data_IF_312213050767
#
_entry.id   IF_312213050767
#
_cell.length_a   1.000
_cell.length_b   1.000
_cell.length_c   1.000
_cell.angle_alpha   90.00
_cell.angle_beta   90.00
_cell.angle_gamma   90.00
#
_symmetry.space_group_name_H-M   'P 1'
#
loop_
_entity.id
_entity.type
_entity.pdbx_description
1 polymer ?
#
# COMPACT_ATOMS: atom_id res chain seq x y z
N UNK A 1 14.06 -30.75 -6.67
CA UNK A 1 13.32 -30.13 -6.09
C UNK A 1 12.92 -28.82 -6.14
N UNK A 2 12.06 -28.56 -7.08
CA UNK A 2 12.36 -27.22 -8.03
C UNK A 2 10.92 -26.60 -7.40
N UNK A 3 11.29 -25.34 -6.81
CA UNK A 3 10.62 -24.50 -5.97
C UNK A 3 9.38 -23.49 -6.98
N UNK A 4 8.55 -24.32 -7.55
CA UNK A 4 7.57 -23.81 -8.43
C UNK A 4 6.47 -23.38 -7.61
N UNK A 5 6.80 -21.82 -7.02
CA UNK A 5 5.42 -20.86 -6.51
C UNK A 5 5.04 -19.76 -7.70
N UNK A 6 4.15 -20.85 -8.44
CA UNK A 6 3.56 -19.67 -10.01
C UNK A 6 2.67 -18.96 -9.25
N UNK A 7 3.44 -18.02 -8.98
CA UNK A 7 2.13 -17.20 -8.14
C UNK A 7 2.14 -16.09 -9.95
N UNK A 8 0.70 -16.23 -10.04
CA UNK A 8 0.38 -14.71 -11.25
C UNK A 8 -0.11 -13.37 -10.08
N UNK A 9 0.49 -12.69 -10.63
CA UNK A 9 0.60 -11.17 -10.03
C UNK A 9 -0.73 -10.37 -11.11
N UNK A 10 -1.00 -9.76 -10.27
CA UNK A 10 -1.88 -8.97 -11.13
C UNK A 10 -2.00 -7.50 -10.95
N UNK A 11 -2.42 -6.59 -12.02
CA UNK A 11 -2.24 -5.72 -12.48
C UNK A 11 -2.97 -4.64 -11.39
N UNK A 12 -2.95 -3.73 -10.53
CA UNK A 12 -3.61 -2.85 -9.94
C UNK A 12 -3.22 -1.75 -10.26
N UNK A 13 -3.95 -0.90 -10.64
CA UNK A 13 -3.92 0.94 -10.56
C UNK A 13 -4.51 1.69 -9.25
N UNK A 14 -3.90 2.45 -8.85
CA UNK A 14 -4.16 3.41 -7.67
C UNK A 14 -3.45 5.09 -7.87
N UNK A 15 -4.51 6.28 -7.63
CA UNK A 15 -3.76 7.10 -6.96
C UNK A 15 -2.97 7.40 -6.07
N UNK A 16 -1.78 7.78 -5.63
CA UNK A 16 -1.04 8.11 -4.71
C UNK A 16 -0.64 9.24 -4.29
N UNK A 17 -0.82 10.15 -3.43
CA UNK A 17 -0.58 11.16 -2.96
C UNK A 17 -0.71 12.25 -4.51
N UNK A 18 -1.88 12.26 -5.57
CA UNK A 18 -1.96 12.42 -6.11
C UNK A 18 -1.63 12.03 -7.72
N UNK A 19 -0.70 11.59 -7.21
CA UNK A 19 -0.21 10.82 -8.74
C UNK A 19 -0.67 9.54 -9.23
N UNK A 20 -1.22 9.08 -10.38
CA UNK A 20 -1.96 7.85 -10.69
C UNK A 20 -0.84 7.10 -11.39
N UNK A 21 -1.06 5.71 -10.54
CA UNK A 21 -0.06 4.55 -11.16
C UNK A 21 -0.49 3.44 -11.27
N UNK A 22 0.29 2.29 -11.57
CA UNK A 22 -0.87 0.83 -11.83
C UNK A 22 1.10 0.22 -11.59
N UNK A 23 0.72 -0.86 -10.65
CA UNK A 23 1.27 -2.02 -10.20
C UNK A 23 1.14 -3.32 -10.29
N UNK A 24 2.06 -4.46 -11.00
CA UNK A 24 2.01 -5.99 -11.04
C UNK A 24 2.31 -6.58 -9.71
N UNK A 25 1.44 -6.71 -9.12
CA UNK A 25 1.56 -7.37 -7.56
C UNK A 25 1.61 -8.80 -7.52
N UNK A 26 1.80 -9.76 -6.15
CA UNK A 26 1.17 -10.23 -5.63
C UNK A 26 -0.21 -10.50 -4.84
N UNK A 27 -1.57 -10.66 -5.61
CA UNK A 27 -2.33 -10.34 -4.68
C UNK A 27 -2.49 -10.32 -3.41
N UNK A 28 -1.44 -11.11 -2.42
CA UNK A 28 -1.95 -11.00 -1.21
C UNK A 28 -0.94 -10.17 -0.55
N UNK A 29 -0.25 -9.35 -1.27
CA UNK A 29 0.30 -7.79 -0.93
C UNK A 29 -0.55 -6.85 0.02
N UNK A 30 -0.41 -6.60 1.06
CA UNK A 30 -0.60 -5.40 1.86
C UNK A 30 -0.56 -4.01 1.08
N UNK A 31 -1.75 -3.28 1.46
CA UNK A 31 -1.10 -1.76 0.70
C UNK A 31 -0.32 -1.22 1.61
N UNK A 32 0.26 -1.50 2.73
CA UNK A 32 1.49 -1.06 3.39
C UNK A 32 2.63 -1.51 2.81
N UNK A 33 3.06 -2.81 2.27
CA UNK A 33 3.97 -3.28 1.73
C UNK A 33 3.64 -2.87 0.30
N UNK A 34 2.91 -2.65 -0.14
CA UNK A 34 2.55 -1.59 -1.49
C UNK A 34 3.54 -0.55 -1.69
N UNK A 35 3.44 0.21 -1.01
CA UNK A 35 3.43 1.45 -0.84
C UNK A 35 4.87 1.51 -0.31
N UNK A 36 5.60 0.45 0.83
CA UNK A 36 6.85 0.75 1.55
C UNK A 36 7.77 0.28 0.30
N UNK A 37 7.41 -1.05 -0.09
CA UNK A 37 8.26 -1.85 -0.82
C UNK A 37 8.43 -2.03 -2.65
N UNK A 38 7.26 -1.25 -2.77
CA UNK A 38 7.06 -1.23 -4.28
C UNK A 38 7.10 -0.14 -4.64
N UNK A 39 6.76 1.05 -4.10
CA UNK A 39 6.84 2.69 -4.33
C UNK A 39 7.84 3.24 -3.89
N UNK A 40 8.38 2.83 -2.36
CA UNK A 40 9.43 3.47 -1.62
C UNK A 40 9.06 4.63 -1.09
N UNK A 41 7.68 4.65 -0.88
CA UNK A 41 6.86 5.19 0.35
C UNK A 41 7.36 4.74 1.65
N UNK A 42 8.08 4.93 2.28
CA UNK A 42 8.83 4.46 3.35
C UNK A 42 8.05 5.28 4.68
N UNK A 43 7.70 6.39 4.66
CA UNK A 43 6.41 6.84 5.65
C UNK A 43 5.61 6.77 6.49
N UNK A 44 4.64 6.01 5.70
CA UNK A 44 3.90 4.81 6.26
C UNK A 44 4.74 3.22 7.41
N UNK A 45 4.54 3.40 8.73
CA UNK A 45 5.14 2.51 9.05
C UNK A 45 4.62 0.91 9.46
N UNK A 46 5.48 0.10 9.36
CA UNK A 46 4.78 -0.97 10.28
C UNK A 46 5.47 -1.54 11.45
N UNK A 47 4.81 -1.20 11.93
CA UNK A 47 4.82 -1.97 13.94
C UNK A 47 4.25 -3.04 14.21
N UNK A 48 3.53 -3.41 14.10
CA UNK A 48 2.82 -4.36 14.47
C UNK A 48 1.95 -5.58 13.53
N UNK A 49 1.99 -5.14 12.53
CA UNK A 49 1.29 -5.86 11.37
C UNK A 49 0.13 -6.60 11.67
N UNK A 50 -0.64 -5.82 12.80
CA UNK A 50 -1.61 -7.27 13.13
C UNK A 50 -2.94 -5.91 13.74
N UNK A 51 -2.79 -4.82 13.03
CA UNK A 51 -4.24 -3.55 13.13
C UNK A 51 -4.04 -2.68 14.76
N UNK A 52 -3.01 -3.40 15.44
CA UNK A 52 -3.21 -2.89 16.72
C UNK A 52 -2.63 -1.71 16.92
N UNK A 53 -1.67 -1.13 16.32
CA UNK A 53 -0.75 -0.03 16.42
C UNK A 53 -0.85 1.24 16.04
N UNK A 54 -1.81 1.49 15.03
CA UNK A 54 -1.77 2.07 14.04
C UNK A 54 -0.77 3.09 13.12
N UNK A 55 0.34 2.26 13.37
CA UNK A 55 1.59 2.94 12.31
C UNK A 55 1.92 2.86 11.25
N UNK A 56 0.17 1.95 10.31
CA UNK A 56 0.56 1.99 8.96
C UNK A 56 -0.67 3.08 8.55
N UNK A 57 -1.42 4.15 9.39
CA UNK A 57 -2.38 4.42 8.87
C UNK A 57 -2.05 4.99 7.49
N UNK A 58 -2.96 4.78 6.96
CA UNK A 58 -3.30 6.08 5.62
C UNK A 58 -4.61 6.54 5.38
N UNK A 59 -5.05 6.95 4.40
CA UNK A 59 -6.19 7.78 4.08
C UNK A 59 -6.50 6.95 2.55
N UNK A 60 -7.64 6.57 2.54
CA UNK A 60 -8.66 5.97 1.54
C UNK A 60 -9.22 6.43 1.12
N UNK A 61 -9.64 7.48 -0.13
CA UNK A 61 -10.63 8.34 -0.16
C UNK A 61 -11.06 9.16 0.87
N UNK A 62 -10.02 9.45 1.58
CA UNK A 62 -10.22 10.49 2.72
C UNK A 62 -10.73 9.91 3.70
N UNK A 63 -10.61 8.65 3.83
CA UNK A 63 -10.73 8.03 5.42
C UNK A 63 -10.20 7.21 6.08
N UNK A 64 -9.56 7.31 6.84
CA UNK A 64 -8.42 6.59 7.73
C UNK A 64 -8.41 4.77 7.87
N UNK A 65 -7.75 4.44 7.38
CA UNK A 65 -7.62 3.03 7.71
C UNK A 65 -6.26 2.26 7.82
N UNK A 66 -5.91 1.18 8.65
CA UNK A 66 -4.53 0.44 9.39
C UNK A 66 -4.11 -0.24 7.47
N UNK A 67 -3.34 0.58 7.09
CA UNK A 67 -2.83 -0.12 5.17
C UNK A 67 -2.35 -1.91 5.74
N UNK A 68 -2.27 -2.27 6.77
CA UNK A 68 -1.38 -3.67 6.86
C UNK A 68 -2.58 -4.54 6.65
N UNK A 69 -3.83 -4.39 7.00
CA UNK A 69 -5.02 -4.95 7.36
C UNK A 69 -5.87 -4.87 5.92
N UNK A 70 -5.05 -4.45 4.96
CA UNK A 70 -6.15 -4.62 3.76
C UNK A 70 -5.37 -5.09 2.35
N UNK A 71 -5.65 -5.57 1.68
CA UNK A 71 -4.93 -5.97 0.18
C UNK A 71 -4.65 -4.92 -0.93
N UNK A 72 -3.56 -4.42 -1.72
CA UNK A 72 -3.57 -3.79 -2.59
C UNK A 72 -4.55 -3.69 -3.45
N UNK A 73 -4.85 -4.82 -4.03
CA UNK A 73 -5.69 -5.33 -5.02
C UNK A 73 -6.95 -5.18 -4.67
N UNK A 74 -7.36 -4.66 -3.68
CA UNK A 74 -8.99 -3.94 -3.09
C UNK A 74 -9.26 -2.77 -3.19
N UNK A 75 -7.80 -2.12 -3.81
CA UNK A 75 -7.71 -0.30 -4.06
C UNK A 75 -7.49 0.10 -5.37
N UNK A 76 -7.87 -1.35 -6.55
CA UNK A 76 -8.38 -0.46 -7.19
C UNK A 76 -8.98 1.02 -7.82
N UNK A 77 -8.56 1.94 -8.20
CA UNK A 77 -9.04 3.27 -8.49
C UNK A 77 -9.44 3.96 -7.52
N UNK A 78 -8.29 3.74 -6.44
CA UNK A 78 -8.59 4.33 -5.24
C UNK A 78 -7.83 5.54 -5.16
N UNK A 79 -8.28 6.75 -4.28
CA UNK A 79 -7.17 7.52 -4.02
C UNK A 79 -6.48 7.80 -2.30
N UNK A 80 -5.69 7.14 -2.60
CA UNK A 80 -4.46 6.87 -1.37
C UNK A 80 -3.50 8.39 -0.85
N UNK A 81 -3.80 8.93 0.05
CA UNK A 81 -2.28 9.71 0.70
C UNK A 81 -1.77 8.86 1.86
N UNK A 82 -0.64 9.34 1.95
CA UNK A 82 0.32 8.61 2.82
C UNK A 82 0.76 9.65 4.01
N UNK A 83 1.66 10.38 4.38
CA UNK A 83 2.39 10.80 5.24
C UNK A 83 3.33 11.93 4.42
N UNK A 84 4.05 11.51 3.72
CA UNK A 84 4.76 12.16 2.41
C UNK A 84 3.69 12.84 1.39
N UNK A 85 2.57 12.72 1.64
CA UNK A 85 1.04 13.59 0.69
C UNK A 85 0.74 14.62 1.19
N UNK A 86 1.48 14.75 2.81
CA UNK A 86 0.32 16.00 3.48
C UNK A 86 1.99 17.01 3.46
N UNK A 87 3.33 16.64 3.28
CA UNK A 87 3.95 17.56 3.04
C UNK A 87 5.76 16.98 3.53
N UNK A 88 6.58 17.84 3.19
CA UNK A 88 7.87 17.69 3.30
C UNK A 88 8.47 18.66 4.69
N UNK A 89 9.79 18.81 4.55
CA UNK A 89 9.95 19.44 6.22
C UNK A 89 10.30 20.99 5.42
N UNK A 90 10.29 21.39 4.40
CA UNK A 90 10.49 22.66 3.94
C UNK A 90 9.18 23.30 3.89
#
# INVERSE_FOLDING_TARGET
>A
MADGDGIDTVRVGFTVNGGTLSLELDPRVTLASALREHLGLTGTKIGCDQGQCGACTVLVNGRRINSCLTLAVMHEGDDITTIEGLGTPE
#
